data_IF_889913767455
#
_entry.id   IF_889913767455
#
_cell.length_a   1.000
_cell.length_b   1.000
_cell.length_c   1.000
_cell.angle_alpha   90.00
_cell.angle_beta   90.00
_cell.angle_gamma   90.00
#
_symmetry.space_group_name_H-M   'P 1'
#
loop_
_entity.id
_entity.type
_entity.pdbx_description
1 polymer ?
#
# COMPACT_ATOMS: atom_id res chain seq x y z
N UNK A 1 -41.52 16.10 26.92
CA UNK A 1 -41.82 15.21 25.65
C UNK A 1 -39.84 15.16 26.18
N UNK A 2 -39.66 13.53 26.20
CA UNK A 2 -38.39 13.31 26.62
C UNK A 2 -37.62 12.66 24.70
N UNK A 3 -36.52 13.66 24.56
CA UNK A 3 -36.16 13.39 23.19
C UNK A 3 -35.22 11.83 23.78
N UNK A 4 -35.62 11.13 23.22
CA UNK A 4 -35.20 9.63 22.96
C UNK A 4 -33.74 10.07 22.01
N UNK A 5 -32.75 10.16 23.68
CA UNK A 5 -31.18 10.18 22.89
C UNK A 5 -31.14 8.80 22.55
N UNK A 6 -31.01 8.27 21.05
CA UNK A 6 -30.48 7.06 20.52
C UNK A 6 -29.07 7.26 21.40
N UNK A 7 -28.72 6.57 21.73
CA UNK A 7 -27.47 6.10 22.26
C UNK A 7 -26.88 4.93 21.04
N UNK A 8 -25.69 6.02 20.54
CA UNK A 8 -25.07 5.72 19.14
C UNK A 8 -23.96 4.68 19.76
N UNK A 9 -24.28 3.43 19.56
CA UNK A 9 -23.41 2.53 19.85
C UNK A 9 -22.39 2.90 19.12
N UNK A 10 -21.66 3.64 20.24
CA UNK A 10 -19.64 3.65 20.08
C UNK A 10 -18.96 2.47 20.38
N UNK A 11 -19.62 0.77 20.62
CA UNK A 11 -19.37 -0.22 20.40
C UNK A 11 -18.86 -0.76 18.89
N UNK A 12 -20.06 -0.21 18.30
CA UNK A 12 -20.11 -0.72 16.87
C UNK A 12 -19.08 0.23 15.68
N UNK A 13 -18.74 0.94 16.55
CA UNK A 13 -17.27 2.35 15.64
C UNK A 13 -15.95 1.95 16.15
N UNK A 14 -15.75 0.78 17.12
CA UNK A 14 -14.78 0.45 17.76
C UNK A 14 -13.45 -0.44 16.63
N UNK A 15 -14.11 -1.01 15.47
CA UNK A 15 -13.72 -1.97 14.49
C UNK A 15 -13.60 -1.36 13.37
N UNK A 16 -13.58 0.11 12.86
CA UNK A 16 -13.75 0.53 11.31
C UNK A 16 -12.27 0.39 11.45
N UNK A 17 -11.44 -0.75 10.52
CA UNK A 17 -10.11 -0.58 10.29
C UNK A 17 -9.68 0.80 9.43
N UNK A 18 -8.61 0.79 10.43
CA UNK A 18 -7.95 2.52 9.63
C UNK A 18 -7.65 2.54 8.07
N UNK A 19 -6.88 1.38 8.21
CA UNK A 19 -5.98 1.46 6.93
C UNK A 19 -6.98 0.62 6.55
N UNK A 20 -6.90 0.59 5.00
CA UNK A 20 -8.30 -0.20 4.03
C UNK A 20 -7.04 -1.32 3.60
N UNK A 21 -7.91 -2.35 3.04
CA UNK A 21 -6.54 -3.10 1.92
C UNK A 21 -6.02 -2.41 0.83
N UNK A 22 -6.81 -1.14 0.39
CA UNK A 22 -6.29 -0.36 -0.44
C UNK A 22 -4.78 -0.05 -0.23
N UNK A 23 -4.05 0.38 1.17
CA UNK A 23 -3.17 0.83 1.55
C UNK A 23 -1.65 -0.26 0.93
N UNK A 24 -2.69 -1.54 1.04
CA UNK A 24 -1.42 -2.83 0.34
C UNK A 24 -0.92 -2.35 -0.96
N UNK A 25 -0.23 -1.43 -1.44
CA UNK A 25 -0.08 -1.38 -2.89
C UNK A 25 0.80 -2.73 -3.11
N UNK A 26 1.74 -3.71 -2.54
CA UNK A 26 1.57 -4.96 -3.15
C UNK A 26 0.83 -5.73 -4.07
N UNK A 27 -0.23 -5.66 -3.52
CA UNK A 27 -1.25 -6.15 -4.58
C UNK A 27 -1.16 -5.50 -6.00
N UNK A 28 -0.50 -4.78 -6.23
CA UNK A 28 0.00 -4.46 -7.57
C UNK A 28 0.85 -5.47 -8.11
N UNK A 29 1.44 -6.23 -7.85
CA UNK A 29 2.04 -7.30 -8.11
C UNK A 29 0.86 -8.66 -8.58
N UNK A 30 -0.16 -8.66 -8.05
CA UNK A 30 -0.84 -9.88 -8.68
C UNK A 30 -0.71 -10.17 -10.55
N UNK A 31 -0.63 -9.34 -10.70
CA UNK A 31 -0.54 -9.24 -12.65
C UNK A 31 0.68 -10.47 -13.13
N UNK A 32 2.06 -9.89 -12.00
CA UNK A 32 2.77 -10.31 -12.41
C UNK A 32 3.59 -11.58 -11.72
N UNK A 33 2.63 -11.74 -10.59
CA UNK A 33 2.38 -13.61 -10.16
C UNK A 33 1.61 -14.27 -11.10
N UNK A 34 0.39 -13.38 -11.65
CA UNK A 34 -0.17 -14.47 -12.88
C UNK A 34 0.25 -15.16 -13.74
N UNK A 35 1.26 -13.80 -14.32
CA UNK A 35 2.36 -13.96 -15.57
C UNK A 35 3.11 -15.15 -15.27
N UNK A 36 3.66 -15.22 -13.53
CA UNK A 36 4.99 -16.12 -13.64
C UNK A 36 4.10 -17.66 -13.27
N UNK A 37 3.19 -17.83 -12.94
CA UNK A 37 2.27 -18.86 -12.84
C UNK A 37 1.65 -19.24 -14.52
N UNK A 38 1.51 -18.50 -14.91
CA UNK A 38 1.37 -19.17 -16.50
C UNK A 38 2.06 -19.53 -17.50
N UNK A 39 3.54 -18.98 -17.16
CA UNK A 39 4.89 -18.91 -17.93
C UNK A 39 5.06 -20.46 -17.61
N UNK A 40 5.18 -21.38 -16.72
CA UNK A 40 5.10 -22.90 -16.44
C UNK A 40 3.88 -23.62 -17.04
N UNK A 41 2.91 -23.36 -17.52
CA UNK A 41 1.67 -23.78 -18.22
C UNK A 41 1.52 -23.70 -19.55
N UNK A 42 2.07 -22.55 -19.87
CA UNK A 42 1.94 -21.67 -21.04
C UNK A 42 3.08 -21.45 -21.97
N UNK A 43 3.51 -21.31 -23.48
CA UNK A 43 4.35 -20.27 -23.86
C UNK A 43 4.46 -18.96 -23.27
N UNK A 44 5.71 -18.83 -23.04
CA UNK A 44 6.56 -17.32 -22.21
C UNK A 44 5.28 -16.26 -22.76
N UNK A 45 5.53 -16.31 -24.19
CA UNK A 45 4.91 -14.93 -25.18
C UNK A 45 3.49 -15.00 -24.66
N UNK A 46 2.87 -15.84 -24.38
CA UNK A 46 1.62 -15.78 -24.34
C UNK A 46 0.95 -15.54 -22.89
N UNK A 47 1.92 -15.77 -22.19
CA UNK A 47 1.77 -16.00 -20.66
C UNK A 47 1.90 -14.16 -20.03
N UNK A 48 2.93 -13.72 -21.11
CA UNK A 48 3.19 -12.34 -21.09
C UNK A 48 1.99 -11.19 -21.64
N UNK A 49 1.73 -11.78 -22.44
CA UNK A 49 -0.16 -10.59 -23.06
C UNK A 49 -0.93 -10.98 -21.98
N UNK A 50 -1.39 -12.35 -21.83
CA UNK A 50 -2.12 -12.72 -20.78
C UNK A 50 -1.66 -11.70 -19.38
N UNK A 51 -0.69 -11.69 -18.67
CA UNK A 51 -0.59 -10.62 -17.75
C UNK A 51 -0.63 -9.59 -17.58
N UNK A 52 -0.20 -9.00 -18.75
CA UNK A 52 -0.14 -7.58 -19.41
C UNK A 52 -1.99 -7.28 -19.74
N UNK A 53 -2.90 -7.99 -20.22
CA UNK A 53 -3.99 -7.66 -20.37
C UNK A 53 -5.01 -7.53 -18.89
N UNK A 54 -4.48 -8.62 -17.91
CA UNK A 54 -4.95 -8.49 -16.63
C UNK A 54 -4.72 -7.49 -15.98
N UNK A 55 -3.27 -6.83 -16.48
CA UNK A 55 -2.63 -5.52 -15.82
C UNK A 55 -3.51 -4.62 -15.93
N UNK A 56 -3.94 -4.23 -17.59
CA UNK A 56 -4.46 -3.33 -17.73
C UNK A 56 -6.04 -3.08 -17.38
N UNK A 57 -6.72 -4.51 -17.36
CA UNK A 57 -7.63 -4.37 -16.83
C UNK A 57 -8.27 -4.00 -15.07
N UNK A 58 -7.20 -4.37 -14.81
CA UNK A 58 -6.88 -4.42 -13.15
C UNK A 58 -6.65 -2.66 -12.72
N UNK A 59 -5.96 -1.96 -13.59
CA UNK A 59 -5.36 -1.19 -13.52
C UNK A 59 -7.24 -0.09 -13.93
N UNK A 60 -7.28 0.05 -15.04
CA UNK A 60 -8.67 0.70 -15.71
C UNK A 60 -9.70 0.26 -14.69
N UNK A 61 -10.09 -0.86 -13.72
CA UNK A 61 -11.02 -0.87 -12.73
C UNK A 61 -10.73 -0.34 -11.84
N UNK A 62 -9.51 -0.51 -11.21
CA UNK A 62 -8.89 0.61 -10.07
C UNK A 62 -9.52 1.90 -10.45
N UNK A 63 -9.19 2.34 -11.46
CA UNK A 63 -9.42 4.15 -11.81
C UNK A 63 -10.38 4.31 -12.20
N UNK A 64 -11.09 3.56 -13.16
CA UNK A 64 -12.69 4.25 -13.77
C UNK A 64 -13.87 3.54 -13.10
N UNK A 65 -13.77 2.63 -12.60
CA UNK A 65 -14.81 1.43 -12.00
C UNK A 65 -15.18 1.90 -10.60
N UNK A 66 -13.94 1.52 -10.21
CA UNK A 66 -13.85 1.58 -7.85
C UNK A 66 -13.50 3.70 -7.67
N UNK A 67 -13.19 3.96 -8.82
CA UNK A 67 -12.88 5.49 -8.53
C UNK A 67 -11.67 5.32 -7.15
N UNK A 68 -10.92 4.26 -6.99
CA UNK A 68 -10.29 4.83 -6.48
C UNK A 68 -9.58 5.53 -5.57
N UNK A 69 -9.59 5.70 -4.27
CA UNK A 69 -9.64 7.42 -3.92
C UNK A 69 -7.71 7.27 -3.75
N UNK A 70 -7.20 5.55 -3.63
CA UNK A 70 -5.68 5.71 -3.60
C UNK A 70 -5.14 5.27 -5.16
N UNK A 71 -4.07 5.96 -5.69
CA UNK A 71 -3.50 5.39 -6.96
C UNK A 71 -2.30 3.84 -6.26
N UNK A 72 -2.63 3.25 -7.06
CA UNK A 72 -1.23 2.31 -6.64
C UNK A 72 -0.16 2.05 -7.65
N UNK A 73 0.76 2.86 -7.33
CA UNK A 73 2.02 3.46 -8.16
C UNK A 73 2.63 1.75 -8.52
N UNK A 74 2.56 0.59 -7.80
CA UNK A 74 3.04 -0.67 -7.89
C UNK A 74 2.33 -1.26 -9.03
N UNK A 75 0.80 -1.34 -9.22
CA UNK A 75 0.60 -1.65 -10.52
C UNK A 75 0.37 -0.82 -12.04
N UNK A 76 0.72 0.29 -11.10
CA UNK A 76 1.64 1.41 -12.97
C UNK A 76 2.57 0.89 -13.12
N UNK A 77 3.32 0.25 -12.49
CA UNK A 77 5.00 -0.08 -12.42
C UNK A 77 4.85 -1.44 -13.23
N UNK A 78 4.28 -2.55 -12.86
CA UNK A 78 4.15 -3.96 -13.30
C UNK A 78 3.45 -3.82 -14.36
N UNK A 79 2.24 -3.07 -14.83
CA UNK A 79 2.02 -2.82 -15.84
C UNK A 79 2.44 -2.12 -16.94
N UNK A 80 3.41 -1.33 -16.71
CA UNK A 80 4.62 -0.53 -17.50
C UNK A 80 5.95 -1.52 -18.16
N UNK A 81 5.62 -2.47 -16.96
CA UNK A 81 7.06 -3.61 -17.08
C UNK A 81 6.62 -4.69 -17.69
N UNK A 82 5.15 -5.34 -17.82
CA UNK A 82 4.35 -5.99 -18.47
C UNK A 82 4.31 -5.42 -19.74
N UNK A 83 3.81 -4.29 -20.05
CA UNK A 83 3.37 -3.62 -21.44
C UNK A 83 5.04 -3.98 -22.42
N UNK A 84 6.21 -3.43 -21.21
CA UNK A 84 7.09 -3.20 -22.11
C UNK A 84 7.79 -4.50 -22.88
N UNK A 85 7.73 -5.66 -22.03
CA UNK A 85 8.08 -7.01 -21.92
C UNK A 85 6.98 -7.49 -23.36
N UNK A 86 6.06 -7.18 -23.18
CA UNK A 86 5.01 -7.54 -24.48
C UNK A 86 5.59 -6.87 -26.22
N UNK A 87 5.97 -5.63 -25.75
CA UNK A 87 6.84 -5.02 -27.46
C UNK A 87 7.85 -5.56 -27.73
N UNK A 88 8.83 -6.24 -26.32
CA UNK A 88 10.33 -6.86 -26.92
C UNK A 88 9.78 -7.85 -27.61
N UNK A 89 9.00 -8.61 -27.04
CA UNK A 89 8.29 -10.30 -27.64
C UNK A 89 8.22 -10.00 -29.53
N UNK A 90 7.94 -8.50 -29.84
CA UNK A 90 7.29 -8.55 -31.12
C UNK A 90 8.72 -8.06 -31.93
N UNK A 91 9.80 -7.85 -31.14
CA UNK A 91 11.19 -7.27 -32.03
C UNK A 91 12.03 -8.77 -32.21
N UNK A 92 12.84 -8.39 -33.10
CA UNK A 92 13.92 -10.31 -33.21
C UNK A 92 15.43 -9.81 -32.14
N UNK A 93 14.54 -9.47 -30.52
CA UNK A 93 15.61 -9.64 -30.06
C UNK A 93 15.05 -10.70 -28.75
N UNK A 94 16.16 -11.22 -28.32
CA UNK A 94 16.33 -12.38 -27.32
C UNK A 94 16.52 -11.40 -25.99
N UNK A 95 15.28 -11.08 -25.61
CA UNK A 95 14.91 -10.04 -24.29
C UNK A 95 14.99 -11.31 -23.16
N UNK A 96 14.72 -12.25 -23.21
CA UNK A 96 14.91 -12.93 -22.10
C UNK A 96 14.90 -14.25 -22.18
N UNK A 97 16.13 -15.45 -21.69
CA UNK A 97 16.16 -16.71 -22.29
C UNK A 97 15.00 -17.50 -21.75
N UNK A 98 14.59 -18.71 -22.59
CA UNK A 98 13.55 -19.42 -22.53
C UNK A 98 13.85 -19.84 -20.40
N UNK A 99 12.59 -19.95 -19.75
CA UNK A 99 12.86 -20.46 -18.87
C UNK A 99 13.11 -19.31 -17.49
N UNK A 100 13.35 -18.30 -17.84
CA UNK A 100 14.22 -16.99 -17.14
C UNK A 100 12.91 -15.70 -17.12
N UNK A 101 12.14 -16.40 -17.64
CA UNK A 101 11.46 -15.11 -17.09
C UNK A 101 10.80 -14.37 -16.07
N UNK A 102 10.43 -15.45 -14.71
CA UNK A 102 10.66 -15.06 -13.43
C UNK A 102 11.34 -13.73 -12.80
N UNK A 103 13.10 -14.13 -13.06
CA UNK A 103 13.86 -13.31 -12.60
C UNK A 103 14.39 -11.98 -13.24
N UNK A 104 13.74 -12.26 -14.57
CA UNK A 104 13.63 -11.18 -15.72
C UNK A 104 12.54 -10.03 -14.98
N UNK A 105 11.55 -10.16 -14.79
CA UNK A 105 10.24 -9.56 -13.92
C UNK A 105 10.88 -8.99 -12.69
N UNK A 106 11.05 -10.33 -12.04
CA UNK A 106 11.95 -9.41 -10.38
C UNK A 106 12.86 -8.32 -10.62
N UNK A 107 13.73 -8.76 -11.69
CA UNK A 107 14.66 -7.45 -11.77
C UNK A 107 14.27 -5.78 -12.46
N UNK A 108 13.21 -6.33 -13.27
CA UNK A 108 13.08 -5.22 -14.18
C UNK A 108 11.67 -4.65 -13.14
N UNK A 109 11.22 -5.26 -12.04
CA UNK A 109 10.61 -4.21 -11.11
C UNK A 109 11.51 -3.94 -10.09
N UNK A 110 12.23 -4.99 -9.29
CA UNK A 110 13.34 -3.98 -8.51
C UNK A 110 14.13 -3.02 -8.83
N UNK A 111 14.59 -2.95 -9.97
CA UNK A 111 15.97 -1.72 -10.63
C UNK A 111 14.79 -0.39 -10.53
N UNK A 112 13.70 -0.53 -10.64
CA UNK A 112 13.25 0.92 -10.83
C UNK A 112 12.53 1.14 -9.52
N UNK A 113 12.14 0.54 -8.82
CA UNK A 113 12.19 0.48 -7.16
C UNK A 113 13.25 0.67 -5.93
N UNK A 114 14.50 0.67 -6.84
CA UNK A 114 15.49 0.92 -5.84
C UNK A 114 15.86 2.19 -5.83
N UNK A 115 15.70 2.51 -7.65
CA UNK A 115 15.66 4.50 -7.73
C UNK A 115 15.11 5.19 -6.94
N UNK A 116 13.27 4.54 -6.68
CA UNK A 116 12.25 5.35 -5.87
C UNK A 116 12.73 5.27 -4.41
N UNK A 117 13.49 4.22 -4.27
CA UNK A 117 13.71 3.96 -2.54
C UNK A 117 14.84 5.07 -1.88
N UNK A 118 15.75 5.12 -3.29
CA UNK A 118 16.63 6.40 -3.03
C UNK A 118 16.83 7.48 -3.27
N UNK A 119 15.68 7.80 -4.07
CA UNK A 119 14.66 8.72 -4.25
C UNK A 119 13.41 9.73 -3.60
N UNK A 120 13.31 8.20 -2.60
CA UNK A 120 11.85 8.16 -1.53
C UNK A 120 11.39 9.88 -1.29
N UNK A 121 12.68 10.43 -0.48
CA UNK A 121 12.55 12.09 -0.37
C UNK A 121 11.68 12.93 -1.18
N UNK A 122 12.33 13.01 -2.65
CA UNK A 122 12.06 13.68 -3.78
C UNK A 122 10.81 13.68 -3.83
N UNK A 123 10.29 12.21 -4.52
CA UNK A 123 8.97 11.43 -4.90
C UNK A 123 8.01 11.66 -3.98
N UNK A 124 7.91 11.53 -2.52
CA UNK A 124 6.89 12.16 -1.72
C UNK A 124 6.77 13.69 -1.81
N UNK A 125 7.80 14.44 -1.27
CA UNK A 125 7.47 15.73 -1.82
C UNK A 125 7.07 16.41 -3.13
N UNK A 126 6.94 15.58 -4.26
CA UNK A 126 6.75 15.88 -5.75
C UNK A 126 5.51 16.08 -5.03
N UNK A 127 4.44 15.39 -4.21
CA UNK A 127 3.33 15.35 -4.32
C UNK A 127 2.60 16.26 -3.26
N UNK A 128 4.08 15.91 -2.37
CA UNK A 128 3.22 17.25 -1.22
C UNK A 128 2.99 18.69 -2.02
N UNK A 129 3.95 18.69 -2.96
CA UNK A 129 4.52 20.29 -2.99
C UNK A 129 2.84 20.75 -4.16
N UNK A 130 2.72 19.80 -4.98
CA UNK A 130 1.27 19.74 -5.80
C UNK A 130 0.37 20.88 -5.04
N UNK A 131 0.04 21.76 -5.48
CA UNK A 131 -0.77 22.80 -5.27
C UNK A 131 -2.55 22.45 -5.71
N UNK A 132 -3.39 22.64 -5.24
CA UNK A 132 -4.68 22.64 -5.77
C UNK A 132 -5.41 21.07 -5.94
N UNK A 133 -5.45 20.12 -5.45
CA UNK A 133 -5.11 18.80 -5.50
C UNK A 133 -6.74 18.56 -4.19
N UNK A 134 -7.97 18.57 -5.19
CA UNK A 134 -8.85 18.08 -3.69
C UNK A 134 -8.58 16.37 -2.69
N UNK A 135 -7.23 15.60 -3.45
CA UNK A 135 -7.35 14.82 -3.09
C UNK A 135 -5.49 14.45 -2.74
N UNK A 136 -5.03 15.66 -2.37
CA UNK A 136 -3.60 15.83 -2.50
C UNK A 136 -3.38 14.70 -0.91
N UNK A 137 -4.44 14.50 0.23
CA UNK A 137 -3.68 13.22 1.31
C UNK A 137 -4.00 12.24 1.01
N UNK A 138 -4.68 12.00 -0.42
CA UNK A 138 -4.52 10.39 -1.15
C UNK A 138 -3.45 10.19 -1.74
N UNK A 139 -2.84 10.94 -2.55
CA UNK A 139 -1.69 10.97 -3.21
C UNK A 139 -0.39 11.24 -2.58
N UNK A 140 -0.43 11.76 -1.53
CA UNK A 140 0.66 11.46 -0.28
C UNK A 140 0.98 10.22 -0.01
N UNK A 141 0.06 9.89 0.61
CA UNK A 141 -0.79 8.85 1.66
C UNK A 141 0.06 7.18 0.30
N UNK A 142 -0.92 7.64 -0.59
CA UNK A 142 -0.57 6.26 -1.80
C UNK A 142 1.23 6.31 -2.24
N UNK A 143 1.87 7.77 -2.15
CA UNK A 143 3.21 7.68 -2.70
C UNK A 143 3.81 7.05 -1.22
N UNK A 144 3.83 7.20 0.20
CA UNK A 144 4.19 6.69 1.18
C UNK A 144 4.27 5.33 1.24
N UNK A 145 2.69 5.03 0.86
CA UNK A 145 2.67 3.34 0.65
C UNK A 145 3.48 2.65 -0.04
N UNK A 146 3.36 3.39 -1.29
CA UNK A 146 4.27 2.81 -2.43
C UNK A 146 5.81 2.66 -2.19
N UNK A 147 6.73 3.74 -1.29
CA UNK A 147 7.53 3.62 -0.65
C UNK A 147 7.77 2.48 0.11
N UNK A 148 6.80 1.98 1.20
CA UNK A 148 7.08 1.07 2.34
C UNK A 148 6.88 -0.43 1.57
N UNK A 149 5.91 -0.53 0.69
CA UNK A 149 5.87 -2.01 -0.51
C UNK A 149 6.97 -1.95 -0.94
N UNK A 150 8.02 -0.73 -1.99
CA UNK A 150 8.91 -1.32 -2.86
C UNK A 150 10.24 -1.23 -1.53
N UNK A 151 10.03 -1.14 -0.49
CA UNK A 151 11.07 -1.39 0.35
C UNK A 151 11.11 -2.93 1.01
N UNK A 152 9.89 -3.30 1.14
CA UNK A 152 9.90 -4.71 1.08
C UNK A 152 9.79 -5.88 0.37
N UNK A 153 9.88 -5.21 -0.76
CA UNK A 153 10.51 -6.18 -2.27
C UNK A 153 11.75 -6.45 -2.42
N UNK A 154 12.39 -4.76 -2.03
CA UNK A 154 13.32 -4.62 -2.15
C UNK A 154 14.70 -5.52 -0.90
N UNK A 155 13.94 -5.85 0.08
CA UNK A 155 14.54 -7.06 0.95
C UNK A 155 14.84 -8.11 0.59
N UNK A 156 13.14 -8.57 0.44
CA UNK A 156 13.51 -9.76 0.08
C UNK A 156 14.31 -10.27 -1.13
N UNK A 157 14.27 -9.67 -2.72
CA UNK A 157 15.17 -9.54 -3.24
C UNK A 157 16.07 -9.66 -3.22
N UNK A 158 16.77 -9.18 -2.22
CA UNK A 158 17.85 -8.54 -1.60
C UNK A 158 18.52 -10.14 -1.00
N UNK A 159 17.79 -10.50 -0.11
CA UNK A 159 18.02 -11.61 0.47
C UNK A 159 18.00 -12.87 -0.33
N UNK A 160 17.60 -13.06 -1.42
CA UNK A 160 17.21 -13.97 -2.55
C UNK A 160 18.68 -13.51 -3.64
N UNK A 161 18.85 -12.65 -3.95
CA UNK A 161 20.46 -11.83 -4.56
C UNK A 161 21.46 -12.75 -3.63
N UNK A 162 21.99 -12.14 -2.30
CA UNK A 162 22.54 -12.62 -1.58
C UNK A 162 22.75 -14.08 -0.87
N UNK A 163 21.36 -14.63 -1.16
CA UNK A 163 21.51 -16.47 -1.18
C UNK A 163 21.95 -17.36 -2.44
N UNK A 164 21.72 -16.40 -3.73
CA UNK A 164 22.11 -17.19 -4.71
C UNK A 164 23.44 -17.05 -4.39
N UNK A 165 24.00 -15.89 -4.68
CA UNK A 165 25.82 -15.38 -4.75
C UNK A 165 26.76 -16.18 -3.52
N UNK A 166 26.10 -16.80 -2.29
CA UNK A 166 26.41 -17.53 -1.30
C UNK A 166 26.55 -19.06 -2.17
N UNK A 167 25.08 -19.64 -3.06
CA UNK A 167 24.85 -20.32 -3.12
C UNK A 167 25.73 -20.74 -4.58
N UNK A 168 26.63 -20.04 -5.11
CA UNK A 168 27.28 -20.18 -6.15
C UNK A 168 28.45 -19.92 -5.68
N UNK A 169 28.79 -19.28 -4.72
CA UNK A 169 30.34 -19.31 -3.66
C UNK A 169 30.69 -20.43 -3.11
N UNK A 170 29.61 -21.38 -2.34
CA UNK A 170 30.28 -22.31 -1.49
C UNK A 170 29.44 -23.52 -2.03
N UNK A 171 28.96 -23.42 -3.09
CA UNK A 171 28.26 -24.90 -3.83
C UNK A 171 28.67 -24.97 -5.22
N UNK A 172 29.41 -24.16 -5.69
CA UNK A 172 29.68 -24.76 -6.94
C UNK A 172 30.40 -26.04 -7.80
N UNK A 173 30.06 -26.71 -8.52
CA UNK A 173 28.48 -26.33 -9.52
C UNK A 173 27.13 -26.52 -8.94
N UNK A 174 26.39 -25.95 -9.08
CA UNK A 174 25.09 -25.77 -8.85
C UNK A 174 23.96 -26.91 -9.43
N UNK A 175 23.59 -28.06 -8.96
CA UNK A 175 22.12 -28.41 -9.23
C UNK A 175 21.28 -27.66 -10.38
N UNK A 176 20.62 -28.31 -11.64
CA UNK A 176 20.07 -27.89 -12.46
C UNK A 176 18.92 -27.89 -11.78
N UNK A 177 18.34 -28.53 -10.66
CA UNK A 177 17.20 -28.10 -9.83
C UNK A 177 17.71 -27.21 -8.77
N UNK A 178 18.68 -26.97 -8.53
CA UNK A 178 18.76 -25.64 -7.47
C UNK A 178 18.47 -24.36 -8.37
N UNK A 179 19.40 -24.60 -9.48
CA UNK A 179 19.22 -23.33 -10.44
C UNK A 179 17.59 -23.06 -10.76
N UNK A 180 16.65 -24.05 -11.54
CA UNK A 180 15.87 -23.80 -11.18
C UNK A 180 14.87 -23.27 -10.27
N UNK A 181 15.08 -23.41 -9.06
CA UNK A 181 14.66 -22.81 -7.74
C UNK A 181 14.44 -21.71 -7.45
N UNK A 182 16.15 -21.34 -7.64
CA UNK A 182 16.67 -19.97 -7.44
C UNK A 182 16.41 -18.56 -8.83
N UNK A 183 15.43 -19.54 -9.90
CA UNK A 183 15.32 -18.64 -10.95
C UNK A 183 13.88 -18.47 -11.41
N UNK A 184 13.31 -19.42 -11.29
CA UNK A 184 12.13 -19.55 -11.12
C UNK A 184 11.05 -19.56 -10.06
N UNK A 185 11.07 -20.35 -9.18
CA UNK A 185 10.29 -20.97 -7.78
C UNK A 185 10.68 -19.20 -6.97
N UNK A 186 11.44 -19.11 -6.38
CA UNK A 186 12.20 -18.12 -5.43
C UNK A 186 11.69 -16.79 -5.82
N UNK A 187 11.88 -16.08 -7.07
CA UNK A 187 11.09 -15.01 -8.16
C UNK A 187 9.21 -14.67 -7.78
N UNK A 188 8.87 -16.13 -7.85
CA UNK A 188 7.11 -15.76 -7.76
C UNK A 188 6.94 -15.69 -6.37
N UNK A 189 7.84 -16.12 -5.18
CA UNK A 189 7.57 -16.22 -3.58
C UNK A 189 8.57 -14.97 -3.20
N UNK A 190 8.78 -14.20 -3.59
CA UNK A 190 9.60 -12.83 -3.32
C UNK A 190 8.01 -12.14 -3.61
N UNK A 191 7.35 -12.05 -4.62
CA UNK A 191 5.83 -11.26 -5.03
C UNK A 191 5.37 -11.48 -3.71
N UNK A 192 4.79 -13.15 -4.01
CA UNK A 192 4.05 -13.09 -2.61
C UNK A 192 4.20 -13.28 -1.10
N UNK A 193 5.09 -13.35 -1.11
CA UNK A 193 5.26 -12.85 0.26
C UNK A 193 5.80 -11.19 0.80
N UNK A 194 5.95 -10.95 -0.31
CA UNK A 194 5.77 -8.85 -0.25
C UNK A 194 4.37 -8.80 -0.26
N UNK A 195 3.50 -9.44 -0.58
CA UNK A 195 1.64 -8.92 -0.36
C UNK A 195 1.31 -9.21 0.73
N UNK A 196 1.93 -10.95 0.86
CA UNK A 196 1.51 -11.01 2.44
C UNK A 196 2.29 -10.46 3.94
N UNK A 197 3.22 -9.80 3.76
CA UNK A 197 4.36 -9.52 4.51
C UNK A 197 3.28 -7.76 4.44
N UNK A 198 3.44 -7.21 3.73
CA UNK A 198 2.85 -6.03 3.62
C UNK A 198 1.42 -5.88 4.39
N UNK A 199 0.46 -6.92 4.03
CA UNK A 199 -0.57 -6.89 4.63
C UNK A 199 -0.49 -7.39 6.03
N UNK A 200 0.47 -8.26 6.89
CA UNK A 200 0.31 -8.55 8.01
C UNK A 200 1.12 -6.86 8.74
N UNK A 201 1.85 -6.16 7.89
CA UNK A 201 2.11 -4.82 8.28
C UNK A 201 1.20 -4.17 8.57
N UNK A 202 0.19 -4.34 7.66
CA UNK A 202 -1.04 -3.26 7.92
C UNK A 202 -2.15 -3.47 9.01
N UNK A 203 -2.11 -4.79 9.15
CA UNK A 203 -3.24 -5.50 10.04
C UNK A 203 -2.42 -4.95 11.50
N UNK A 204 -1.35 -5.34 11.63
CA UNK A 204 -0.52 -5.23 12.99
C UNK A 204 -0.51 -3.08 13.16
N UNK A 205 0.00 -2.42 12.33
CA UNK A 205 -1.13 -1.22 12.43
C UNK A 205 -2.43 -0.66 13.08
N UNK A 206 -3.23 -1.74 11.94
CA UNK A 206 -4.62 -1.41 12.68
C UNK A 206 -4.74 -2.10 13.74
N UNK A 207 -4.17 -2.71 14.49
CA UNK A 207 -4.54 -3.61 15.64
C UNK A 207 -3.94 -2.17 16.79
N UNK A 208 -2.06 -1.60 16.71
CA UNK A 208 -2.15 -0.48 17.44
C UNK A 208 -2.73 0.67 17.50
N UNK A 209 -3.12 1.16 16.13
CA UNK A 209 -4.20 2.26 16.24
C UNK A 209 -5.51 1.99 17.02
N UNK A 210 -6.03 0.90 17.30
CA UNK A 210 -7.10 0.43 17.41
C UNK A 210 -7.17 0.72 18.98
N UNK A 211 -6.33 1.08 19.94
CA UNK A 211 -6.02 1.43 21.00
C UNK A 211 -6.22 3.02 21.60
N UNK A 212 -5.88 3.87 20.53
CA UNK A 212 -5.50 5.08 19.53
C UNK A 212 -7.02 6.12 20.13
N UNK A 213 -7.06 7.20 21.05
CA UNK A 213 -8.32 8.03 20.77
C UNK A 213 -7.97 8.44 19.57
N UNK A 214 -9.21 8.62 19.04
CA UNK A 214 -9.58 9.85 18.06
C UNK A 214 -10.48 10.22 17.62
N UNK A 215 -10.38 11.67 17.46
CA UNK A 215 -11.41 12.90 17.74
C UNK A 215 -11.87 13.30 16.26
N UNK A 216 -13.48 13.59 15.86
CA UNK A 216 -13.64 13.94 14.72
C UNK A 216 -13.41 15.23 14.55
N UNK A 217 -12.99 15.42 12.99
CA UNK A 217 -12.97 16.63 12.23
C UNK A 217 -14.26 16.92 11.58
N UNK A 218 -14.75 18.60 11.78
CA UNK A 218 -15.62 18.92 11.40
C UNK A 218 -15.70 19.99 10.11
N UNK A 219 -16.30 20.07 9.31
CA UNK A 219 -16.44 21.33 8.49
C UNK A 219 -16.77 22.17 9.49
N UNK A 220 -16.87 23.96 8.97
CA UNK A 220 -17.60 24.99 9.53
C UNK A 220 -19.11 25.19 9.85
N UNK A 221 -19.47 23.97 9.30
CA UNK A 221 -21.02 23.57 9.17
C UNK A 221 -21.22 22.63 10.48
N UNK A 222 -20.15 21.76 11.21
CA UNK A 222 -20.34 21.06 12.11
C UNK A 222 -20.43 19.76 11.15
N UNK A 223 -20.51 19.28 10.36
CA UNK A 223 -20.18 18.06 9.61
C UNK A 223 -18.83 17.21 9.59
N UNK A 224 -19.42 15.94 9.94
CA UNK A 224 -18.16 14.83 10.50
C UNK A 224 -17.27 15.11 9.07
N UNK A 225 -16.34 15.38 8.89
CA UNK A 225 -15.17 15.19 7.49
C UNK A 225 -14.30 14.12 7.63
N UNK A 226 -13.68 14.28 8.75
CA UNK A 226 -12.78 13.17 9.11
C UNK A 226 -12.73 12.75 10.68
N UNK A 227 -11.39 11.98 10.59
CA UNK A 227 -11.08 11.55 12.70
C UNK A 227 -9.46 12.14 12.26
N UNK A 228 -8.68 12.59 13.30
CA UNK A 228 -7.33 12.54 13.83
C UNK A 228 -7.42 12.00 15.34
N UNK A 229 -5.89 11.72 15.34
CA UNK A 229 -5.74 11.38 16.46
C UNK A 229 -5.52 12.55 17.59
N UNK A 230 -6.33 12.08 18.58
CA UNK A 230 -6.42 13.18 19.95
C UNK A 230 -5.13 13.85 19.94
N UNK A 231 -3.78 13.29 20.16
CA UNK A 231 -2.65 13.67 20.28
C UNK A 231 -2.59 14.24 19.12
N UNK A 232 -2.44 14.38 18.02
CA UNK A 232 -2.26 15.08 16.90
C UNK A 232 -3.12 16.28 16.43
N UNK A 233 -4.45 16.06 17.00
CA UNK A 233 -5.41 17.35 17.43
C UNK A 233 -5.17 18.06 18.10
N UNK A 234 -4.16 17.55 19.37
CA UNK A 234 -3.76 18.77 20.56
C UNK A 234 -2.57 19.35 19.66
N UNK A 235 -1.85 18.83 19.21
CA UNK A 235 -0.77 19.71 18.85
C UNK A 235 -0.78 20.60 17.42
N UNK A 236 -1.70 20.18 16.61
CA UNK A 236 -2.00 20.77 15.26
C UNK A 236 -3.33 21.78 15.91
N UNK A 237 -3.76 22.24 17.01
CA UNK A 237 -4.99 23.39 17.20
C UNK A 237 -4.91 24.25 16.37
N UNK A 238 -4.09 24.77 14.92
CA UNK A 238 -5.24 25.58 14.21
C UNK A 238 -5.48 25.00 13.08
N UNK A 239 -5.01 23.98 12.41
CA UNK A 239 -5.81 22.85 11.36
C UNK A 239 -6.63 21.99 11.17
N UNK A 240 -7.48 21.84 11.89
CA UNK A 240 -8.59 20.71 12.51
C UNK A 240 -9.50 21.60 13.08
N UNK A 241 -10.70 21.47 12.87
CA UNK A 241 -11.70 21.60 13.85
C UNK A 241 -11.93 20.89 14.25
N UNK A 242 -12.33 20.90 15.68
CA UNK A 242 -12.40 19.55 16.55
C UNK A 242 -14.23 20.25 16.78
N UNK A 243 -15.04 19.26 16.91
CA UNK A 243 -16.23 19.89 17.98
C UNK A 243 -15.84 19.82 19.67
N UNK A 244 -15.93 20.71 20.19
CA UNK A 244 -16.14 20.93 21.35
C UNK A 244 -17.39 20.88 22.43
N UNK A 245 -18.02 19.69 22.93
CA UNK A 245 -19.65 19.50 23.36
C UNK A 245 -18.89 20.33 25.00
N UNK A 246 -19.88 21.24 24.91
CA UNK A 246 -20.17 21.83 26.52
C UNK A 246 -21.16 21.37 27.53
N UNK A 247 -20.98 20.46 28.53
CA UNK A 247 -22.11 20.31 29.11
C UNK A 247 -22.17 20.62 30.47
N UNK A 248 -23.40 21.51 30.61
CA UNK A 248 -23.93 22.58 31.67
C UNK A 248 -24.91 21.73 32.15
N UNK A 249 -24.38 21.27 33.77
CA UNK A 249 -25.52 20.54 34.40
C UNK A 249 -26.14 21.49 35.53
N UNK A 250 -27.74 21.38 35.31
CA UNK A 250 -28.40 22.63 36.34
C UNK A 250 -29.19 21.60 36.72
N UNK A 251 -28.81 21.63 38.62
CA UNK A 251 -29.94 21.37 39.48
C UNK A 251 -30.38 22.17 40.03
N UNK A 252 -31.35 22.27 40.62
CA UNK A 252 -32.78 23.56 41.44
C UNK A 252 -32.02 24.76 41.30
N UNK A 253 -31.82 24.97 40.36
CA UNK A 253 -31.52 26.34 39.36
C UNK A 253 -30.11 27.18 39.74
N UNK A 254 -29.32 25.82 40.21
CA UNK A 254 -27.97 25.89 40.37
C UNK A 254 -26.74 25.37 39.66
N UNK A 255 -26.05 25.92 38.80
CA UNK A 255 -24.91 25.73 37.56
C UNK A 255 -24.11 24.81 38.58
N UNK A 256 -24.15 23.71 38.27
CA UNK A 256 -22.67 22.85 38.56
C UNK A 256 -21.52 23.41 37.94
N UNK A 257 -20.16 23.94 38.18
CA UNK A 257 -19.11 23.80 37.52
C UNK A 257 -18.11 23.20 38.18
N UNK A 258 -17.83 22.34 36.91
CA UNK A 258 -16.55 21.21 37.84
C UNK A 258 -14.91 21.91 37.21
N UNK A 259 -14.48 21.93 37.92
CA UNK A 259 -13.29 22.68 37.74
C UNK A 259 -11.99 21.21 36.54
N UNK A 260 -12.11 21.64 35.80
CA UNK A 260 -10.77 20.71 34.58
C UNK A 260 -10.13 20.64 35.52
N UNK A 261 -9.64 19.17 35.74
CA UNK A 261 -8.23 18.45 36.54
C UNK A 261 -7.19 18.90 35.81
N UNK A 262 -6.36 19.83 35.42
CA UNK A 262 -5.13 20.01 34.51
C UNK A 262 -4.24 18.69 34.57
N UNK A 263 -4.99 18.03 33.78
CA UNK A 263 -4.29 16.45 33.01
C UNK A 263 -3.87 16.92 31.48
N UNK A 264 -3.27 17.54 31.33
CA UNK A 264 -2.53 17.80 29.98
C UNK A 264 -1.94 16.84 29.60
#
# INVERSE_FOLDING_TARGET
MFLDVETIDYAKMSHRKILSVAFNMSLGYAPVILTILLSELIAQDVAIYIGMAAALTYAYFTLYINKARMHNYILYLSTFVLSVLALATLLPIDYCPKGNLPITLEMSIAAPLLILHLHRRRFVNYFRRKKGACDKRNLIQSAESTVVAGKVILILSGLQFLALTLGILFWHPLTERTMWVYFNLLPGLVFLFSILLNQIVINFFNSMMAGLEYVPIVNERGDVIGKSLKVEAISYKNTYINPVIRIAVVSNGRLFLCNRSQEC
#
